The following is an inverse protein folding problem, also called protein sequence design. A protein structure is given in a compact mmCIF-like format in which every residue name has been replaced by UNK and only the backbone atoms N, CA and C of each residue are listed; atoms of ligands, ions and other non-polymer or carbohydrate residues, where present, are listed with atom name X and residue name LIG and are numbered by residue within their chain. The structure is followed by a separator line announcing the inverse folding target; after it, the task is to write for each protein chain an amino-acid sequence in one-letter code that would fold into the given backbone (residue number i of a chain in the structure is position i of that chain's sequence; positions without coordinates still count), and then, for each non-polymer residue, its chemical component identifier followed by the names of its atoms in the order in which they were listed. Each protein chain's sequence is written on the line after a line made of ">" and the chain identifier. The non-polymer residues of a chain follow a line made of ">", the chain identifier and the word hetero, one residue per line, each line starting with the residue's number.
data_IF_529092924496
#
_entry.id   IF_529092924496
#
_cell.length_a   1.000
_cell.length_b   1.000
_cell.length_c   1.000
_cell.angle_alpha   90.00
_cell.angle_beta   90.00
_cell.angle_gamma   90.00
#
_symmetry.space_group_name_H-M   'P 1'
#
loop_
_entity.id
_entity.type
_entity.pdbx_description
1 polymer ?
#
# COMPACT_ATOMS: atom_id res chain seq x y z
N UNK A 1 48.09 37.05 -19.16
CA UNK A 1 47.37 36.53 -19.49
C UNK A 1 47.90 34.78 -19.39
N UNK A 2 47.72 34.30 -18.26
CA UNK A 2 48.26 32.62 -17.67
C UNK A 2 47.48 31.83 -19.04
N UNK A 3 47.98 31.18 -20.19
CA UNK A 3 47.25 29.93 -21.28
C UNK A 3 46.55 29.43 -20.54
N UNK A 4 46.69 28.67 -19.47
CA UNK A 4 45.83 27.75 -18.73
C UNK A 4 45.10 28.01 -17.77
N UNK A 5 44.68 29.05 -17.61
CA UNK A 5 43.74 29.75 -17.09
C UNK A 5 42.40 29.59 -17.82
N UNK A 6 42.37 29.91 -18.94
CA UNK A 6 40.80 29.79 -19.87
C UNK A 6 40.37 28.53 -20.32
N UNK A 7 41.50 27.19 -20.50
CA UNK A 7 41.05 26.20 -21.03
C UNK A 7 40.50 25.22 -19.52
N UNK A 8 41.30 26.02 -18.21
CA UNK A 8 40.37 25.41 -16.66
C UNK A 8 39.03 25.71 -16.56
N UNK A 9 39.35 27.27 -16.90
CA UNK A 9 37.50 27.57 -16.40
C UNK A 9 36.37 27.43 -17.42
N UNK A 10 36.87 27.00 -18.87
CA UNK A 10 35.82 26.54 -20.19
C UNK A 10 35.21 25.47 -19.71
N UNK A 11 36.54 24.04 -19.32
CA UNK A 11 36.40 23.10 -18.64
C UNK A 11 35.15 22.91 -17.65
N UNK A 12 35.19 23.74 -16.07
CA UNK A 12 34.46 23.94 -15.38
C UNK A 12 33.20 24.20 -15.67
N UNK A 13 33.05 25.03 -16.68
CA UNK A 13 31.94 25.72 -17.04
C UNK A 13 30.70 24.41 -17.84
N UNK A 14 31.58 23.51 -18.67
CA UNK A 14 31.50 22.77 -19.36
C UNK A 14 30.43 22.00 -18.18
N UNK A 15 31.22 21.18 -17.07
CA UNK A 15 30.88 20.15 -16.29
C UNK A 15 29.67 20.69 -15.67
N UNK A 16 29.69 22.09 -15.14
CA UNK A 16 28.21 22.20 -14.78
C UNK A 16 27.43 22.71 -15.46
N UNK A 17 27.48 22.59 -16.92
CA UNK A 17 26.54 22.92 -17.43
C UNK A 17 26.21 21.54 -18.05
N UNK A 18 26.49 20.31 -17.98
CA UNK A 18 26.25 19.22 -18.14
C UNK A 18 25.63 18.40 -16.81
N UNK A 19 26.44 19.06 -15.43
CA UNK A 19 25.35 18.35 -14.71
C UNK A 19 24.08 18.95 -14.00
N UNK A 20 23.82 20.34 -14.49
CA UNK A 20 22.75 20.99 -14.88
C UNK A 20 21.90 20.48 -15.58
N UNK A 21 21.76 19.65 -16.87
CA UNK A 21 21.04 19.18 -17.95
C UNK A 21 20.26 17.83 -16.88
N UNK A 22 22.04 16.96 -16.49
CA UNK A 22 21.20 15.58 -15.79
C UNK A 22 20.93 15.65 -14.83
N UNK A 23 20.68 17.04 -13.81
CA UNK A 23 19.36 17.72 -13.28
C UNK A 23 18.02 17.70 -13.72
N UNK A 24 18.33 18.09 -14.85
CA UNK A 24 17.04 18.78 -15.04
C UNK A 24 16.10 17.66 -15.68
N UNK A 25 16.86 16.53 -16.69
CA UNK A 25 16.37 15.19 -17.11
C UNK A 25 16.28 14.54 -15.71
N UNK A 26 16.78 14.22 -15.07
CA UNK A 26 16.13 13.69 -14.00
C UNK A 26 15.01 14.03 -13.21
N UNK A 27 14.92 15.23 -13.04
CA UNK A 27 13.60 16.32 -12.71
C UNK A 27 12.53 15.37 -13.31
N UNK A 28 12.65 15.68 -14.85
CA UNK A 28 11.75 15.31 -15.94
C UNK A 28 10.89 13.56 -16.04
N UNK A 29 12.19 12.85 -16.13
CA UNK A 29 11.78 11.42 -15.34
C UNK A 29 11.00 11.26 -14.55
N UNK A 30 11.67 12.18 -12.98
CA UNK A 30 10.24 11.88 -11.45
C UNK A 30 8.99 12.60 -12.30
N UNK A 31 8.91 13.34 -12.48
CA UNK A 31 7.75 13.92 -13.40
C UNK A 31 6.82 13.31 -14.12
N UNK A 32 7.32 12.49 -15.23
CA UNK A 32 6.28 11.71 -16.10
C UNK A 32 6.39 10.74 -15.03
N UNK A 33 6.80 10.18 -14.52
CA UNK A 33 6.77 8.98 -12.87
C UNK A 33 6.02 8.81 -12.08
N UNK A 34 5.67 10.45 -11.65
CA UNK A 34 4.72 10.60 -10.50
C UNK A 34 3.39 10.28 -11.21
N UNK A 35 2.98 10.20 -11.73
CA UNK A 35 1.40 10.18 -12.33
C UNK A 35 0.98 8.57 -12.31
N UNK A 36 1.49 7.59 -13.07
CA UNK A 36 1.78 6.18 -13.04
C UNK A 36 1.62 5.58 -11.58
N UNK A 37 2.91 5.95 -10.66
CA UNK A 37 2.91 5.82 -9.09
C UNK A 37 1.76 5.82 -8.41
N UNK A 38 1.44 7.43 -8.75
CA UNK A 38 0.21 7.40 -7.90
C UNK A 38 -1.45 6.51 -8.33
N UNK A 39 -1.20 6.62 -9.90
CA UNK A 39 -2.23 5.57 -9.85
C UNK A 39 -1.92 4.37 -9.01
N UNK A 40 -0.87 3.51 -9.65
CA UNK A 40 -0.74 2.07 -8.72
C UNK A 40 -0.94 2.03 -7.15
N UNK A 41 -0.15 3.48 -6.73
CA UNK A 41 -0.62 3.10 -4.93
C UNK A 41 -2.57 3.48 -4.76
N UNK A 42 -3.04 3.89 -5.86
CA UNK A 42 -4.23 4.27 -5.64
C UNK A 42 -4.91 2.71 -5.50
N UNK A 43 -4.72 2.25 -6.65
CA UNK A 43 -5.37 0.78 -7.12
C UNK A 43 -5.07 -0.46 -5.64
N UNK A 44 -3.65 -0.39 -5.43
CA UNK A 44 -3.27 -0.95 -3.86
C UNK A 44 -3.89 -0.58 -3.26
N UNK A 45 -4.21 0.76 -2.85
CA UNK A 45 -5.15 1.17 -1.46
C UNK A 45 -6.41 0.73 -1.72
N UNK A 46 -7.33 0.54 -2.94
CA UNK A 46 -8.68 -0.10 -3.62
C UNK A 46 -8.61 -0.88 -3.28
N UNK A 47 -7.52 -2.39 -3.54
CA UNK A 47 -7.71 -3.67 -3.63
C UNK A 47 -7.39 -4.30 -2.06
N UNK A 48 -6.40 -3.29 -1.36
CA UNK A 48 -6.40 -3.75 -0.06
C UNK A 48 -7.75 -3.12 1.01
N UNK A 49 -7.89 -2.08 1.02
CA UNK A 49 -10.05 -1.88 1.22
C UNK A 49 -10.97 -2.97 0.85
N UNK A 50 -10.40 -3.25 -0.27
CA UNK A 50 -11.88 -4.62 -0.69
C UNK A 50 -11.89 -5.84 -0.19
N UNK A 51 -10.31 -6.28 -0.12
CA UNK A 51 -9.74 -7.71 0.86
C UNK A 51 -10.26 -7.40 2.49
N UNK A 52 -9.59 -6.68 2.78
CA UNK A 52 -10.40 -5.89 4.93
C UNK A 52 -12.06 -5.96 4.37
N UNK A 53 -12.83 -5.50 3.49
CA UNK A 53 -14.37 -5.29 3.74
C UNK A 53 -15.08 -6.72 3.65
N UNK A 54 -14.14 -7.75 2.89
CA UNK A 54 -14.32 -9.27 2.44
C UNK A 54 -13.82 -10.49 3.43
N UNK A 55 -12.71 -9.77 4.22
CA UNK A 55 -12.24 -10.63 5.73
C UNK A 55 -13.43 -10.51 6.81
N UNK A 56 -13.86 -8.80 7.01
CA UNK A 56 -14.70 -8.35 7.45
C UNK A 56 -16.24 -9.16 7.74
N UNK A 57 -16.76 -9.39 6.72
CA UNK A 57 -17.88 -10.03 5.97
C UNK A 57 -18.14 -11.35 6.91
N UNK A 58 -16.58 -11.97 6.15
CA UNK A 58 -16.66 -13.06 6.27
C UNK A 58 -16.79 -13.87 7.79
N UNK A 59 -15.67 -12.97 8.67
CA UNK A 59 -15.60 -13.07 9.73
C UNK A 59 -16.92 -13.05 10.57
N UNK A 60 -17.95 -11.60 10.08
CA UNK A 60 -19.17 -11.72 10.56
C UNK A 60 -19.94 -12.91 10.27
N UNK A 61 -20.26 -13.28 9.03
CA UNK A 61 -20.75 -14.58 8.68
C UNK A 61 -20.25 -15.29 9.63
N UNK A 62 -18.92 -15.81 9.83
CA UNK A 62 -18.74 -16.97 11.31
C UNK A 62 -18.74 -16.43 12.62
N UNK A 63 -18.89 -15.68 12.74
CA UNK A 63 -19.90 -15.52 14.10
C UNK A 63 -21.28 -15.38 14.16
N UNK A 64 -21.86 -15.10 13.03
CA UNK A 64 -23.38 -15.53 12.84
C UNK A 64 -23.61 -16.77 12.74
N UNK A 65 -23.01 -17.50 12.73
CA UNK A 65 -23.10 -18.95 12.29
C UNK A 65 -22.56 -19.83 13.17
N UNK A 66 -21.25 -19.27 14.40
CA UNK A 66 -20.91 -19.71 15.49
C UNK A 66 -22.26 -19.84 16.21
N UNK A 67 -23.09 -18.53 16.32
CA UNK A 67 -23.44 -18.24 17.58
C UNK A 67 -25.05 -18.86 17.20
N UNK A 68 -25.27 -18.70 15.96
CA UNK A 68 -26.32 -19.79 15.73
C UNK A 68 -26.67 -21.13 15.89
N UNK A 69 -25.16 -21.96 15.96
CA UNK A 69 -25.30 -23.07 16.68
C UNK A 69 -25.02 -23.18 17.91
N UNK A 70 -24.37 -22.45 18.17
CA UNK A 70 -24.30 -22.75 19.81
C UNK A 70 -25.62 -22.31 20.61
N UNK A 71 -26.48 -21.22 20.18
CA UNK A 71 -27.83 -20.78 20.20
C UNK A 71 -29.05 -21.97 20.30
N UNK A 72 -28.59 -23.05 18.94
CA UNK A 72 -29.38 -24.04 18.97
C UNK A 72 -28.93 -25.28 19.92
N UNK A 73 -27.45 -25.36 20.23
CA UNK A 73 -27.06 -26.69 21.11
C UNK A 73 -27.64 -26.00 22.27
N UNK A 74 -27.27 -24.90 23.08
CA UNK A 74 -28.05 -24.70 24.36
C UNK A 74 -29.29 -24.48 25.19
N UNK A 75 -30.39 -24.27 23.21
CA UNK A 75 -31.37 -24.64 23.69
C UNK A 75 -32.11 -25.91 23.34
N UNK A 76 -31.37 -27.24 22.70
CA UNK A 76 -31.71 -28.01 23.06
C UNK A 76 -31.33 -29.17 23.86
N UNK A 77 -30.50 -28.75 24.79
CA UNK A 77 -30.32 -29.50 26.35
C UNK A 77 -31.75 -29.47 26.79
N UNK A 78 -31.98 -31.00 27.31
CA UNK A 78 -33.09 -30.89 27.96
C UNK A 78 -32.98 -30.93 29.25
N UNK A 79 -33.74 -30.01 29.90
CA UNK A 79 -33.40 -29.86 31.45
C UNK A 79 -33.27 -31.14 32.08
N UNK A 80 -31.98 -31.06 32.62
CA UNK A 80 -31.56 -32.62 33.15
C UNK A 80 -32.94 -32.84 34.34
N UNK A 81 -33.25 -33.85 34.14
CA UNK A 81 -34.66 -34.53 34.74
C UNK A 81 -33.65 -35.27 36.22
N UNK A 82 -33.75 -34.32 37.36
CA UNK A 82 -33.52 -34.96 38.42
C UNK A 82 -34.00 -36.49 38.72
N UNK A 83 -32.99 -37.32 39.32
CA UNK A 83 -33.09 -38.80 39.06
C UNK A 83 -34.60 -39.26 39.59
N UNK A 84 -34.39 -40.74 39.60
CA UNK A 84 -35.55 -41.45 39.94
C UNK A 84 -34.77 -41.99 41.43
N UNK A 85 -35.60 -41.27 42.37
CA UNK A 85 -35.49 -42.32 43.81
C UNK A 85 -36.11 -43.48 43.58
#
# INVERSE_FOLDING_TARGET
>A
MIPGMTDHSARLARLKKAGDEYQQARNEAERILAGPRDRLAAEARAAYAENIRKAAILRGMGHVWSDTWLDKILKEEPAKTDGPQ
#
